data_IF_737827196877
#
_entry.id   IF_737827196877
#
_cell.length_a   1.000
_cell.length_b   1.000
_cell.length_c   1.000
_cell.angle_alpha   90.00
_cell.angle_beta   90.00
_cell.angle_gamma   90.00
#
_symmetry.space_group_name_H-M   'P 1'
#
loop_
_entity.id
_entity.type
_entity.pdbx_description
1 polymer ?
#
# COMPACT_ATOMS: atom_id res chain seq x y z
N UNK A 1 22.00 -50.54 -37.05
CA UNK A 1 22.67 -49.19 -37.39
C UNK A 1 22.22 -47.93 -36.79
N UNK A 2 22.06 -47.50 -35.65
CA UNK A 2 21.42 -46.18 -35.27
C UNK A 2 21.87 -44.89 -36.04
N UNK A 3 20.90 -44.27 -36.26
CA UNK A 3 21.37 -42.60 -36.60
C UNK A 3 22.19 -41.94 -35.81
N UNK A 4 23.05 -40.87 -36.81
CA UNK A 4 23.48 -39.81 -35.48
C UNK A 4 22.89 -38.99 -34.96
N UNK A 5 23.01 -38.37 -33.53
CA UNK A 5 22.88 -37.52 -32.59
C UNK A 5 23.34 -36.21 -34.04
N UNK A 6 22.51 -35.13 -34.07
CA UNK A 6 22.48 -33.97 -34.22
C UNK A 6 22.55 -33.19 -33.10
N UNK A 7 24.32 -32.03 -32.82
CA UNK A 7 24.07 -31.22 -31.71
C UNK A 7 23.24 -29.95 -32.39
N UNK A 8 22.45 -29.49 -31.90
CA UNK A 8 21.95 -28.37 -31.88
C UNK A 8 22.70 -27.52 -30.90
N UNK A 9 23.05 -26.24 -31.56
CA UNK A 9 23.93 -24.72 -31.09
C UNK A 9 22.72 -23.95 -30.18
N UNK A 10 23.43 -23.65 -29.02
CA UNK A 10 23.04 -22.17 -28.47
C UNK A 10 22.77 -21.19 -29.20
N UNK A 11 21.53 -20.44 -29.52
CA UNK A 11 21.20 -19.70 -29.50
C UNK A 11 21.75 -17.84 -29.21
N UNK A 12 21.96 -16.62 -29.45
CA UNK A 12 22.76 -15.70 -29.30
C UNK A 12 22.28 -15.27 -27.90
N UNK A 13 21.96 -15.54 -26.87
CA UNK A 13 22.08 -15.16 -25.80
C UNK A 13 23.14 -14.18 -24.21
N UNK A 14 24.18 -15.05 -24.87
CA UNK A 14 25.21 -14.60 -23.93
C UNK A 14 26.35 -13.73 -24.13
N UNK A 15 25.68 -12.63 -24.99
CA UNK A 15 26.33 -11.22 -25.07
C UNK A 15 25.71 -10.00 -24.23
N UNK A 16 25.03 -9.86 -23.37
CA UNK A 16 24.86 -8.54 -22.59
C UNK A 16 25.31 -9.29 -21.26
N UNK A 17 26.52 -8.35 -21.11
CA UNK A 17 27.55 -8.57 -19.62
C UNK A 17 26.65 -7.60 -18.25
N UNK A 18 25.58 -8.09 -18.17
CA UNK A 18 24.59 -6.97 -16.93
C UNK A 18 24.97 -8.39 -15.78
N UNK A 19 25.31 -7.49 -14.71
CA UNK A 19 25.82 -8.58 -13.79
C UNK A 19 24.67 -9.27 -13.52
N UNK A 20 24.21 -10.58 -13.56
CA UNK A 20 23.55 -11.20 -12.73
C UNK A 20 23.30 -11.19 -10.85
N UNK A 21 22.55 -10.68 -10.53
CA UNK A 21 22.57 -10.40 -9.41
C UNK A 21 22.60 -11.30 -8.14
N UNK A 22 23.48 -11.79 -8.09
CA UNK A 22 23.40 -13.24 -7.72
C UNK A 22 24.65 -13.98 -7.17
N UNK A 23 25.92 -13.30 -6.92
CA UNK A 23 26.23 -13.95 -5.59
C UNK A 23 25.65 -14.21 -4.46
N UNK A 24 25.48 -15.46 -4.32
CA UNK A 24 24.54 -15.52 -3.09
C UNK A 24 25.58 -15.42 -1.77
N UNK A 25 25.95 -14.11 -0.99
CA UNK A 25 26.44 -13.90 0.13
C UNK A 25 25.94 -15.36 0.87
N UNK A 26 26.44 -15.74 2.19
CA UNK A 26 26.13 -16.23 3.00
C UNK A 26 24.88 -15.77 3.42
N UNK A 27 23.81 -16.03 3.67
CA UNK A 27 23.08 -15.29 4.34
C UNK A 27 23.64 -15.54 6.09
N UNK A 28 23.74 -14.15 6.56
CA UNK A 28 23.77 -14.15 8.09
C UNK A 28 22.98 -15.29 8.71
N UNK A 29 23.41 -15.90 9.40
CA UNK A 29 22.44 -17.07 10.08
C UNK A 29 21.20 -16.26 10.57
N UNK A 30 19.81 -16.44 10.00
CA UNK A 30 18.76 -15.78 10.98
C UNK A 30 18.85 -16.28 12.11
N UNK A 31 19.03 -14.99 12.58
CA UNK A 31 18.22 -15.14 13.92
C UNK A 31 16.62 -14.77 14.19
N UNK A 32 16.50 -16.84 14.35
CA UNK A 32 14.76 -16.68 14.61
C UNK A 32 14.56 -16.16 16.03
N UNK A 33 14.40 -15.04 16.12
CA UNK A 33 14.03 -14.40 17.01
C UNK A 33 12.42 -14.37 16.59
N UNK A 34 11.73 -15.70 17.33
CA UNK A 34 10.02 -15.39 17.32
C UNK A 34 9.59 -13.82 17.70
N UNK A 35 9.00 -13.31 16.71
CA UNK A 35 8.41 -12.02 16.58
C UNK A 35 7.20 -12.07 17.75
N UNK A 36 7.36 -12.06 19.14
CA UNK A 36 6.46 -12.24 20.06
C UNK A 36 5.48 -10.75 20.12
N UNK A 37 4.33 -11.21 19.51
CA UNK A 37 3.21 -9.68 19.58
C UNK A 37 2.25 -10.07 20.98
N UNK A 38 2.22 -8.97 21.36
CA UNK A 38 1.58 -9.10 22.56
C UNK A 38 -0.04 -7.73 22.48
N UNK A 39 -0.78 -7.93 22.76
CA UNK A 39 -2.13 -6.75 22.66
C UNK A 39 -1.40 -5.81 23.73
N UNK A 40 -1.59 -4.64 23.73
CA UNK A 40 -0.77 -3.89 24.88
C UNK A 40 -2.31 -3.32 25.15
N UNK A 41 -3.77 -3.64 24.37
CA UNK A 41 -5.01 -2.92 24.98
C UNK A 41 -5.82 -4.28 24.14
N UNK A 42 -6.73 -4.60 25.10
CA UNK A 42 -8.03 -5.63 24.76
C UNK A 42 -9.27 -4.38 23.59
N UNK A 43 -9.36 -3.31 23.85
CA UNK A 43 -10.26 -2.58 23.03
C UNK A 43 -9.32 -1.92 21.85
N UNK A 44 -10.16 -1.79 20.81
CA UNK A 44 -9.33 -1.09 19.68
C UNK A 44 -8.68 0.41 19.70
N UNK A 45 -8.02 0.33 19.62
CA UNK A 45 -7.22 1.83 19.06
C UNK A 45 -7.97 3.10 18.99
N UNK A 46 -8.78 2.40 17.96
CA UNK A 46 -9.87 3.45 17.16
C UNK A 46 -11.01 3.09 17.22
N UNK A 47 -11.80 3.43 16.95
CA UNK A 47 -13.55 3.11 17.07
C UNK A 47 -13.64 4.58 16.08
N UNK A 48 -14.93 4.12 15.04
CA UNK A 48 -15.71 5.03 14.18
C UNK A 48 -16.05 6.07 14.92
N UNK A 49 -16.42 7.67 14.69
CA UNK A 49 -17.05 8.58 15.14
C UNK A 49 -18.31 9.00 14.35
N UNK A 50 -19.28 8.58 14.83
CA UNK A 50 -20.84 8.72 14.34
C UNK A 50 -21.38 9.94 14.07
N UNK A 51 -20.84 11.16 14.51
CA UNK A 51 -20.88 12.15 14.57
C UNK A 51 -20.28 12.83 13.19
N UNK A 52 -18.88 12.04 12.84
CA UNK A 52 -18.21 12.42 11.96
C UNK A 52 -18.54 11.66 10.38
N UNK A 53 -19.03 12.74 9.79
CA UNK A 53 -19.63 11.81 8.28
C UNK A 53 -19.52 10.82 7.33
N UNK A 54 -17.82 10.76 7.42
CA UNK A 54 -16.53 10.39 6.32
C UNK A 54 -16.16 9.28 6.93
N UNK A 55 -16.25 8.48 8.23
CA UNK A 55 -15.82 7.76 8.97
C UNK A 55 -16.73 6.99 10.05
N UNK A 56 -17.85 7.54 9.71
CA UNK A 56 -18.65 7.24 10.70
C UNK A 56 -19.04 5.42 11.15
N UNK A 57 -19.16 5.05 9.89
CA UNK A 57 -19.18 3.35 10.13
C UNK A 57 -18.19 2.25 10.49
N UNK A 58 -17.15 2.59 9.89
CA UNK A 58 -15.67 1.97 10.29
C UNK A 58 -14.51 2.96 9.86
N UNK A 59 -13.69 2.25 11.12
CA UNK A 59 -12.19 2.98 10.95
C UNK A 59 -11.07 1.89 10.88
N UNK A 60 -10.23 1.29 10.15
CA UNK A 60 -9.36 0.01 10.01
C UNK A 60 -8.21 0.53 8.89
N UNK A 61 -7.73 -0.58 8.59
CA UNK A 61 -6.21 -0.93 7.84
C UNK A 61 -5.53 0.04 7.87
N UNK A 62 -5.19 0.87 8.83
CA UNK A 62 -4.05 1.76 9.17
C UNK A 62 -2.56 1.61 8.36
N UNK A 63 -1.97 2.65 7.90
CA UNK A 63 -0.68 2.84 8.12
C UNK A 63 0.03 3.22 9.33
N UNK A 64 0.66 2.84 9.55
CA UNK A 64 1.69 3.52 10.43
C UNK A 64 3.23 3.78 11.12
N UNK A 65 3.40 4.95 11.35
CA UNK A 65 5.05 5.52 10.79
C UNK A 65 5.25 5.86 12.77
N UNK A 66 6.40 5.59 13.47
CA UNK A 66 6.49 6.67 14.41
C UNK A 66 7.74 7.13 14.24
N UNK A 67 7.80 8.82 14.09
CA UNK A 67 9.00 9.79 14.01
C UNK A 67 8.75 10.93 14.84
N UNK A 68 9.62 11.43 15.36
CA UNK A 68 10.10 12.15 16.93
C UNK A 68 9.25 11.26 17.81
N UNK A 69 8.56 11.91 18.54
CA UNK A 69 7.67 11.66 19.66
C UNK A 69 6.66 11.37 19.64
N UNK A 70 5.61 11.24 18.39
CA UNK A 70 4.20 10.87 18.08
C UNK A 70 4.28 9.16 16.99
N UNK A 71 3.42 8.66 17.44
CA UNK A 71 3.08 7.47 16.79
C UNK A 71 2.46 7.97 15.46
N UNK A 72 2.13 7.98 14.33
CA UNK A 72 1.15 8.37 13.70
C UNK A 72 0.29 7.31 12.98
N UNK A 73 -1.19 7.40 12.70
CA UNK A 73 -2.01 6.30 12.23
C UNK A 73 -2.36 6.69 11.20
N UNK A 74 -2.22 6.50 9.52
CA UNK A 74 -2.71 7.18 8.97
C UNK A 74 -4.32 6.42 8.17
N UNK A 75 -5.20 6.03 8.54
CA UNK A 75 -6.35 5.09 8.78
C UNK A 75 -7.25 5.27 8.01
N UNK A 76 -7.98 4.33 6.75
CA UNK A 76 -9.16 3.94 5.89
C UNK A 76 -10.51 4.36 6.94
N UNK A 77 -11.11 5.58 6.80
CA UNK A 77 -12.41 5.83 7.21
C UNK A 77 -13.11 5.32 6.07
N UNK A 78 -14.56 4.48 6.39
CA UNK A 78 -15.51 4.35 6.05
C UNK A 78 -16.56 5.13 5.79
N UNK A 79 -17.36 5.16 5.38
CA UNK A 79 -19.28 5.20 5.86
C UNK A 79 -19.63 4.61 4.10
N UNK A 80 -21.07 3.82 4.66
CA UNK A 80 -21.96 2.90 3.84
C UNK A 80 -22.57 4.01 3.19
N UNK A 81 -22.75 3.73 1.79
CA UNK A 81 -24.00 4.07 0.81
C UNK A 81 -24.73 3.17 0.60
N UNK A 82 -26.40 3.40 0.46
CA UNK A 82 -27.31 2.66 -0.30
C UNK A 82 -26.40 1.23 -1.21
N UNK A 83 -25.53 2.18 -1.96
CA UNK A 83 -24.61 1.19 -3.30
C UNK A 83 -23.35 1.06 -3.18
N UNK A 84 -22.58 1.68 -2.06
CA UNK A 84 -20.98 1.59 -1.95
C UNK A 84 -20.77 2.13 -0.76
N UNK A 85 -19.65 1.76 -0.19
CA UNK A 85 -18.53 2.03 0.50
C UNK A 85 -17.39 3.21 0.30
N UNK A 86 -18.44 4.49 0.54
CA UNK A 86 -16.78 5.32 0.35
C UNK A 86 -15.88 5.48 1.59
N UNK A 87 -14.62 5.84 1.28
CA UNK A 87 -13.24 5.32 1.78
C UNK A 87 -12.58 6.75 1.42
N UNK A 88 -12.01 7.15 2.64
CA UNK A 88 -11.31 8.36 3.32
C UNK A 88 -10.22 7.90 4.11
N UNK A 89 -9.02 8.80 3.99
CA UNK A 89 -7.67 8.09 4.72
C UNK A 89 -7.72 9.34 5.85
N UNK A 90 -8.10 9.11 7.33
CA UNK A 90 -7.84 9.90 8.66
C UNK A 90 -6.45 9.73 8.66
N UNK A 91 -6.15 10.98 9.30
CA UNK A 91 -4.70 11.39 10.71
C UNK A 91 -5.23 11.02 12.11
N UNK A 92 -4.56 10.38 12.41
CA UNK A 92 -4.36 10.38 14.11
C UNK A 92 -3.14 10.25 14.35
N UNK A 93 -2.92 10.96 15.44
CA UNK A 93 -1.33 11.09 16.52
C UNK A 93 -1.78 10.10 17.95
N UNK A 94 -0.29 10.02 18.56
CA UNK A 94 -0.87 9.63 19.54
C UNK A 94 0.94 9.53 20.60
N UNK A 95 1.25 9.84 21.47
CA UNK A 95 2.70 9.61 22.72
C UNK A 95 2.76 8.49 22.88
N UNK A 96 1.79 7.49 22.94
CA UNK A 96 2.01 6.39 23.69
C UNK A 96 1.73 5.37 22.87
N UNK A 97 0.78 5.47 21.45
CA UNK A 97 0.78 4.61 21.33
C UNK A 97 -0.80 3.72 21.07
N UNK A 98 -1.45 4.58 22.40
CA UNK A 98 -2.77 3.07 22.45
C UNK A 98 -3.73 4.58 22.64
N UNK A 99 -3.76 5.78 23.46
CA UNK A 99 -4.72 6.99 23.12
C UNK A 99 -4.15 7.81 21.97
N UNK A 100 -5.26 7.67 21.30
CA UNK A 100 -5.07 8.72 19.92
C UNK A 100 -5.85 9.93 19.65
N UNK A 101 -5.21 11.13 19.57
CA UNK A 101 -5.90 12.07 18.94
C UNK A 101 -6.22 12.18 17.29
N UNK A 102 -6.82 12.97 17.03
CA UNK A 102 -7.33 12.52 15.07
C UNK A 102 -8.32 13.58 14.88
N UNK A 103 -7.15 14.10 13.30
CA UNK A 103 -8.35 15.36 12.60
C UNK A 103 -9.47 15.07 12.38
N UNK A 104 -10.49 16.03 12.31
CA UNK A 104 -11.84 16.33 12.02
C UNK A 104 -11.83 16.10 10.59
N UNK A 105 -10.73 16.38 9.61
CA UNK A 105 -10.91 16.29 7.90
C UNK A 105 -9.83 15.36 7.63
N UNK A 106 -10.07 14.43 6.78
CA UNK A 106 -9.69 13.30 6.05
C UNK A 106 -7.91 13.70 5.15
N UNK A 107 -7.05 12.91 5.20
CA UNK A 107 -5.89 13.62 4.71
C UNK A 107 -6.03 13.21 2.92
N UNK A 108 -6.94 12.38 2.69
CA UNK A 108 -7.31 12.29 0.91
C UNK A 108 -8.75 11.94 1.59
N UNK A 109 -9.23 12.29 0.07
CA UNK A 109 -11.16 12.01 0.13
C UNK A 109 -11.29 11.67 -1.10
N UNK A 110 -12.38 10.74 -0.60
CA UNK A 110 -12.45 10.21 -1.89
C UNK A 110 -13.24 11.13 -3.23
N UNK A 111 -13.35 10.87 -4.40
CA UNK A 111 -14.05 11.89 -5.30
C UNK A 111 -13.24 12.95 -5.80
N UNK A 112 -11.93 13.48 -5.34
CA UNK A 112 -11.68 14.65 -5.18
C UNK A 112 -10.77 14.07 -7.23
N UNK A 113 -10.40 12.95 -7.12
CA UNK A 113 -10.11 12.72 -8.85
C UNK A 113 -10.97 11.61 -9.35
N UNK A 114 -11.17 11.27 -10.50
CA UNK A 114 -11.91 10.41 -11.48
C UNK A 114 -11.57 8.90 -10.71
N UNK A 115 -9.92 8.73 -10.54
CA UNK A 115 -9.48 7.43 -9.92
C UNK A 115 -10.06 6.73 -9.03
N UNK A 116 -10.25 8.15 -7.99
CA UNK A 116 -10.48 7.68 -6.40
C UNK A 116 -12.33 7.99 -5.89
N UNK A 117 -12.91 8.12 -7.53
CA UNK A 117 -14.30 8.34 -7.50
C UNK A 117 -15.02 8.01 -6.23
N UNK A 118 -14.71 6.02 -5.92
CA UNK A 118 -15.47 5.56 -4.87
C UNK A 118 -14.77 5.54 -3.54
N UNK A 119 -12.92 6.02 -3.77
CA UNK A 119 -12.38 5.77 -2.31
C UNK A 119 -10.67 5.53 -2.81
N UNK A 120 -10.14 6.04 -1.38
CA UNK A 120 -8.68 5.99 -1.10
C UNK A 120 -8.85 4.83 0.31
N UNK A 121 -8.32 3.65 -0.49
CA UNK A 121 -8.22 3.13 0.78
C UNK A 121 -6.37 2.52 1.25
N UNK A 122 -6.68 1.71 2.20
CA UNK A 122 -5.41 1.01 2.42
C UNK A 122 -4.22 1.44 2.29
N UNK A 123 -3.78 2.68 3.44
CA UNK A 123 -2.52 3.53 3.34
C UNK A 123 -1.31 2.13 3.78
N UNK A 124 -0.06 2.45 2.93
CA UNK A 124 0.91 2.20 3.85
C UNK A 124 1.92 3.40 3.58
N UNK A 125 2.78 3.59 4.29
CA UNK A 125 3.83 5.08 4.71
C UNK A 125 5.16 4.73 5.13
N UNK A 126 6.10 5.20 4.16
CA UNK A 126 7.86 5.20 4.68
C UNK A 126 7.92 6.45 4.60
N UNK A 127 9.48 6.82 5.13
CA UNK A 127 9.75 7.90 4.91
C UNK A 127 11.35 7.59 4.02
N UNK A 128 11.13 8.14 3.18
CA UNK A 128 12.52 8.27 2.22
C UNK A 128 13.67 9.63 1.91
N UNK A 129 14.52 9.79 2.73
CA UNK A 129 15.15 10.69 2.94
C UNK A 129 14.29 11.65 3.89
N UNK A 130 14.34 12.84 3.56
CA UNK A 130 12.85 14.18 4.34
C UNK A 130 11.74 13.87 3.93
N UNK A 131 11.36 13.17 3.23
CA UNK A 131 9.61 12.71 2.30
C UNK A 131 8.96 11.47 2.66
N UNK A 132 8.07 11.62 3.65
CA UNK A 132 7.17 10.50 3.71
C UNK A 132 6.42 10.26 2.81
N UNK A 133 6.52 9.25 2.42
CA UNK A 133 5.66 8.65 0.99
C UNK A 133 4.75 7.83 1.06
N UNK A 134 3.12 8.01 1.13
CA UNK A 134 2.03 7.06 1.37
C UNK A 134 1.88 6.72 0.38
N UNK A 135 1.97 5.38 0.16
CA UNK A 135 0.82 4.40 -1.13
C UNK A 135 -0.08 4.16 -0.47
N UNK A 136 -1.11 4.15 -1.60
CA UNK A 136 -2.82 4.25 -0.92
C UNK A 136 -3.58 3.07 -2.39
N UNK A 137 -4.22 2.80 -1.85
CA UNK A 137 -5.24 2.25 -3.32
C UNK A 137 -6.09 3.58 -3.86
N UNK A 138 -6.08 3.37 -5.16
CA UNK A 138 -7.36 4.87 -6.35
C UNK A 138 -8.58 3.52 -6.32
N UNK A 139 -9.33 3.79 -5.96
CA UNK A 139 -10.88 3.20 -6.41
C UNK A 139 -11.79 3.64 -6.70
N UNK A 140 -11.97 3.49 -8.00
CA UNK A 140 -12.92 4.18 -9.00
C UNK A 140 -14.24 3.70 -9.48
N UNK A 141 -14.40 2.66 -8.66
CA UNK A 141 -16.13 1.46 -8.90
C UNK A 141 -15.19 0.54 -9.63
N UNK A 142 -14.43 0.93 -10.88
CA UNK A 142 -14.23 0.04 -12.28
C UNK A 142 -12.82 -0.72 -11.82
N UNK A 143 -11.44 -0.13 -11.42
CA UNK A 143 -10.48 0.20 -11.78
C UNK A 143 -10.26 0.27 -10.20
N UNK A 144 -8.73 -0.90 -10.05
CA UNK A 144 -8.32 -0.56 -8.46
C UNK A 144 -6.41 -0.58 -8.75
N UNK A 145 -6.35 0.94 -8.86
CA UNK A 145 -5.15 1.39 -9.06
C UNK A 145 -4.10 1.40 -7.97
N UNK A 146 -2.49 1.80 -8.14
CA UNK A 146 -1.90 2.36 -6.93
C UNK A 146 -2.02 4.27 -6.80
N UNK A 147 -1.98 4.98 -6.01
CA UNK A 147 -1.83 6.38 -5.81
C UNK A 147 -1.08 6.36 -4.95
N UNK A 148 -0.20 7.54 -5.07
CA UNK A 148 0.96 8.33 -4.01
C UNK A 148 0.46 9.26 -3.54
N UNK A 149 1.05 9.44 -2.27
CA UNK A 149 0.59 11.31 -1.92
C UNK A 149 1.84 11.18 -1.02
N UNK A 150 2.06 12.26 -0.58
CA UNK A 150 3.88 12.77 -0.38
C UNK A 150 3.60 13.99 0.88
N UNK A 151 4.03 13.77 2.29
CA UNK A 151 4.30 15.18 3.01
C UNK A 151 6.24 15.30 3.45
N UNK A 152 5.94 16.75 3.74
CA UNK A 152 7.02 17.11 4.26
C UNK A 152 7.60 16.59 6.10
N UNK A 153 5.90 16.67 6.56
CA UNK A 153 5.77 16.91 7.82
C UNK A 153 5.17 15.64 8.55
N UNK A 154 4.19 14.86 7.66
CA UNK A 154 3.50 14.58 8.22
C UNK A 154 1.70 14.93 8.24
N UNK A 155 1.38 16.23 8.29
CA UNK A 155 0.26 16.89 8.24
C UNK A 155 -0.08 17.31 6.91
N UNK A 156 0.77 18.02 6.48
CA UNK A 156 0.84 18.30 4.53
C UNK A 156 0.55 17.86 3.76
N UNK A 157 0.01 17.38 2.86
CA UNK A 157 0.04 16.20 1.92
C UNK A 157 -0.27 16.63 0.52
N UNK A 158 0.97 16.09 -0.67
CA UNK A 158 0.58 16.03 -1.83
C UNK A 158 -0.01 15.18 -2.47
N UNK A 159 -1.42 15.03 -2.80
CA UNK A 159 -1.87 13.86 -3.54
C UNK A 159 -1.19 13.70 -4.87
N UNK A 160 -0.39 12.48 -5.13
CA UNK A 160 0.23 12.65 -6.97
C UNK A 160 -0.95 12.00 -7.74
N UNK A 161 -2.10 11.42 -7.52
CA UNK A 161 -2.88 10.38 -7.97
C UNK A 161 -2.20 8.94 -8.06
N UNK A 162 -2.77 8.32 -9.29
CA UNK A 162 -2.19 7.04 -9.89
C UNK A 162 -0.59 7.18 -10.44
N UNK A 163 0.34 6.07 -9.76
CA UNK A 163 1.59 6.19 -10.38
C UNK A 163 1.98 4.55 -10.80
N UNK A 164 0.65 3.77 -10.30
CA UNK A 164 0.81 2.89 -11.06
C UNK A 164 -0.39 1.86 -11.21
N UNK A 165 -0.72 1.97 -12.53
CA UNK A 165 -2.44 2.09 -13.09
C UNK A 165 -2.18 0.01 -13.37
N UNK A 166 -3.73 -0.12 -13.75
CA UNK A 166 -4.19 -1.53 -13.73
C UNK A 166 -3.78 -1.68 -15.66
N UNK A 167 -3.45 -1.05 -16.31
CA UNK A 167 -2.87 -1.38 -17.92
C UNK A 167 -1.68 -1.91 -17.87
N UNK A 168 -0.85 -1.54 -16.44
CA UNK A 168 0.31 -1.61 -16.77
C UNK A 168 0.72 -3.97 -16.01
N UNK A 169 -0.27 -3.84 -15.26
CA UNK A 169 -0.42 -5.68 -14.31
C UNK A 169 -1.67 -6.01 -14.17
N UNK A 170 -2.95 -5.40 -14.34
CA UNK A 170 -4.36 -5.62 -13.91
C UNK A 170 -4.71 -5.18 -12.97
N UNK A 171 -5.62 -5.02 -12.55
CA UNK A 171 -6.42 -4.24 -10.59
C UNK A 171 -5.01 -4.44 -9.90
N UNK A 172 -4.95 -3.98 -9.24
CA UNK A 172 -3.47 -3.93 -8.60
C UNK A 172 -3.74 -3.35 -6.85
N UNK A 173 -3.58 -3.91 -5.99
CA UNK A 173 -3.25 -3.16 -4.18
C UNK A 173 -2.14 -3.93 -3.10
N UNK A 174 -2.11 -3.61 -2.04
CA UNK A 174 -1.12 -4.08 -1.24
C UNK A 174 0.03 -3.02 -1.42
N UNK A 175 0.26 -1.97 -2.38
CA UNK A 175 1.17 -1.59 -2.62
C UNK A 175 2.06 -0.92 -1.31
N UNK A 176 3.33 -0.92 -1.09
CA UNK A 176 4.34 -0.07 -0.20
C UNK A 176 6.01 -0.03 -1.25
N UNK A 177 6.52 1.48 -1.08
CA UNK A 177 7.90 1.61 -1.41
C UNK A 177 8.51 0.52 -0.12
N UNK A 178 9.55 0.32 -0.38
CA UNK A 178 11.24 0.29 -0.15
C UNK A 178 11.94 1.19 0.80
N UNK A 179 11.97 1.15 1.92
CA UNK A 179 12.26 2.72 3.02
C UNK A 179 13.23 3.59 2.66
N UNK A 180 13.82 2.55 1.46
CA UNK A 180 15.13 3.18 1.00
C UNK A 180 15.45 2.89 -1.01
N UNK A 181 16.51 3.75 -1.53
CA UNK A 181 16.60 3.15 -2.66
C UNK A 181 17.79 1.90 -2.61
N UNK A 182 17.42 0.76 -3.53
CA UNK A 182 17.74 0.00 -3.70
C UNK A 182 19.29 -0.19 -4.94
N UNK A 183 20.21 -0.24 -5.22
CA UNK A 183 20.95 -0.26 -6.46
C UNK A 183 20.80 0.91 -6.84
N UNK A 184 20.41 2.01 -6.41
CA UNK A 184 20.02 3.62 -6.81
C UNK A 184 18.36 3.56 -7.41
N UNK A 185 17.89 3.10 -7.33
CA UNK A 185 15.99 2.93 -7.86
C UNK A 185 15.39 2.60 -6.29
N UNK A 186 14.22 3.08 -7.05
CA UNK A 186 13.25 3.07 -6.00
C UNK A 186 12.55 1.81 -6.07
N UNK A 187 12.20 1.21 -4.79
CA UNK A 187 11.35 -0.56 -5.47
C UNK A 187 10.73 -0.16 -4.58
N UNK A 188 9.27 -1.07 -5.44
CA UNK A 188 7.70 -0.81 -4.89
C UNK A 188 7.52 -2.83 -4.35
N UNK A 189 6.91 -2.75 -3.57
CA UNK A 189 6.73 -4.11 -3.36
C UNK A 189 4.83 -3.95 -3.77
N UNK A 190 3.85 -4.87 -4.87
CA UNK A 190 2.64 -4.30 -5.10
C UNK A 190 2.30 -6.01 -5.28
N UNK A 191 0.92 -6.28 -5.62
CA UNK A 191 -0.04 -7.33 -5.82
C UNK A 191 -0.89 -6.98 -6.84
N UNK A 192 -0.45 -7.27 -8.09
CA UNK A 192 -1.61 -7.58 -9.17
C UNK A 192 -2.34 -8.70 -8.52
N UNK A 193 -4.01 -8.53 -9.24
CA UNK A 193 -4.72 -9.47 -8.86
C UNK A 193 -5.35 -9.98 -9.94
N UNK A 194 -4.97 -10.06 -11.01
CA UNK A 194 -4.68 -10.80 -12.00
C UNK A 194 -5.81 -10.71 -13.12
N UNK A 195 -7.23 -10.19 -12.58
CA UNK A 195 -8.37 -10.27 -13.27
C UNK A 195 -8.90 -8.39 -13.23
N UNK A 196 -9.36 -8.22 -14.61
CA UNK A 196 -10.31 -6.72 -14.61
C UNK A 196 -11.38 -7.10 -14.37
N UNK A 197 -12.23 -6.15 -13.86
CA UNK A 197 -13.31 -6.14 -12.85
C UNK A 197 -14.35 -6.87 -13.68
N UNK A 198 -15.49 -7.70 -13.82
CA UNK A 198 -16.07 -8.02 -14.75
C UNK A 198 -16.33 -9.71 -15.66
N UNK A 199 -15.20 -9.98 -15.36
CA UNK A 199 -15.13 -11.70 -15.05
C UNK A 199 -15.13 -12.83 -14.55
N UNK A 200 -15.47 -12.32 -13.35
CA UNK A 200 -16.27 -13.02 -12.07
C UNK A 200 -17.49 -12.76 -11.40
N UNK A 201 -18.67 -13.67 -11.77
CA UNK A 201 -19.96 -13.33 -10.99
C UNK A 201 -20.46 -13.04 -9.46
N UNK A 202 -19.25 -13.26 -8.88
CA UNK A 202 -19.77 -12.93 -7.37
C UNK A 202 -19.36 -12.12 -7.07
N UNK A 203 -20.11 -10.96 -5.93
CA UNK A 203 -20.16 -10.04 -5.39
C UNK A 203 -19.19 -10.41 -4.16
N UNK A 204 -17.96 -10.13 -3.87
CA UNK A 204 -17.32 -10.23 -2.86
C UNK A 204 -17.75 -9.21 -1.84
N UNK A 205 -18.53 -9.30 -0.82
CA UNK A 205 -19.26 -9.35 0.17
C UNK A 205 -18.77 -8.92 0.87
N UNK A 206 -18.41 -7.01 1.28
CA UNK A 206 -17.58 -6.70 2.44
C UNK A 206 -18.65 -5.66 3.20
#
# INVERSE_FOLDING_TARGET
MPAPTARRSAGPNDELGLPLCGRAGRRPPGRNHPVNLVRVTEAPVLTPRPDVAWEKDAVLNAAAIHDGELFHLFYRGITHTPVRNLSCLGHAWSSDGVHFERADEPILRNGTRPETAQGVEDPRIVKIGDTYCLCYVCWNNVNVDIGLATSPDLFSWTDHGVVFDHTQCGNNKNATLFPEKIGGEYALIHRPMGFTWGDDPAPLDM
#
